data_IF_245682031229
#
_entry.id   IF_245682031229
#
_cell.length_a   1.000
_cell.length_b   1.000
_cell.length_c   1.000
_cell.angle_alpha   90.00
_cell.angle_beta   90.00
_cell.angle_gamma   90.00
#
_symmetry.space_group_name_H-M   'P 1'
#
loop_
_entity.id
_entity.type
_entity.pdbx_description
1 polymer ?
#
# COMPACT_ATOMS: atom_id res chain seq x y z
N UNK A 1 -10.33 -7.28 -4.44
CA UNK A 1 -10.29 -7.95 -3.29
C UNK A 1 -9.12 -9.00 -3.80
N UNK A 2 -7.82 -8.96 -3.35
CA UNK A 2 -6.84 -10.16 -3.53
C UNK A 2 -6.68 -10.94 -2.45
N UNK A 3 -6.80 -12.10 -2.43
CA UNK A 3 -6.50 -13.04 -1.73
C UNK A 3 -4.89 -13.10 -0.15
N UNK A 4 -4.74 -13.37 0.30
CA UNK A 4 -3.73 -13.07 1.17
C UNK A 4 -3.50 -14.42 2.17
N UNK A 5 -2.67 -15.38 1.21
CA UNK A 5 -2.63 -16.74 1.55
C UNK A 5 -1.13 -16.61 1.83
N UNK A 6 -0.86 -17.54 3.08
CA UNK A 6 0.25 -18.00 4.03
C UNK A 6 1.58 -17.78 3.47
N UNK A 7 2.20 -16.40 3.57
CA UNK A 7 3.38 -16.24 3.16
C UNK A 7 3.80 -16.04 1.85
N UNK A 8 2.24 -15.33 0.98
CA UNK A 8 2.46 -14.57 -0.14
C UNK A 8 2.65 -12.89 0.02
N UNK A 9 2.60 -12.38 1.18
CA UNK A 9 2.89 -10.99 1.58
C UNK A 9 4.42 -10.36 1.49
N UNK A 10 5.18 -11.21 1.25
CA UNK A 10 6.79 -10.77 0.71
C UNK A 10 6.66 -10.55 -0.91
N UNK A 11 5.91 -10.82 -1.53
CA UNK A 11 5.79 -10.53 -3.00
C UNK A 11 4.85 -9.15 -3.29
N UNK A 12 4.37 -8.50 -2.56
CA UNK A 12 3.97 -7.50 -2.38
C UNK A 12 4.80 -6.26 -2.84
N UNK A 13 4.43 -5.32 -3.86
CA UNK A 13 5.14 -4.10 -3.36
C UNK A 13 4.71 -3.34 -2.27
N UNK A 14 5.68 -2.09 -2.24
CA UNK A 14 5.18 -1.35 -1.63
C UNK A 14 4.41 -0.09 -2.63
N UNK A 15 3.83 0.95 -2.45
CA UNK A 15 3.22 1.46 -3.27
C UNK A 15 4.33 2.52 -4.10
N UNK A 16 5.11 3.21 -3.12
CA UNK A 16 6.55 3.69 -3.80
C UNK A 16 7.59 3.11 -4.28
N UNK A 17 7.54 1.65 -4.37
CA UNK A 17 8.75 0.65 -4.82
C UNK A 17 8.17 -0.05 -5.95
N UNK A 18 7.98 0.51 -7.21
CA UNK A 18 7.47 0.28 -8.44
C UNK A 18 8.75 -0.21 -9.08
N UNK A 19 9.86 0.29 -8.79
CA UNK A 19 11.04 0.20 -9.83
C UNK A 19 10.73 1.54 -10.97
N UNK A 20 10.39 2.46 -11.27
CA UNK A 20 9.82 3.54 -11.85
C UNK A 20 10.09 5.09 -11.21
N UNK A 21 10.46 6.04 -11.38
CA UNK A 21 10.70 7.40 -11.30
C UNK A 21 9.23 8.20 -11.05
N UNK A 22 8.51 7.74 -12.10
CA UNK A 22 7.05 8.19 -12.52
C UNK A 22 5.71 7.22 -11.96
N UNK A 23 5.82 6.34 -11.78
CA UNK A 23 4.80 5.23 -11.48
C UNK A 23 4.68 4.74 -10.12
N UNK A 24 3.80 5.00 -9.46
CA UNK A 24 3.21 4.67 -8.30
C UNK A 24 2.22 3.54 -8.25
N UNK A 25 1.99 2.71 -7.51
CA UNK A 25 1.21 1.63 -7.17
C UNK A 25 0.18 1.91 -5.93
N UNK A 26 -1.30 1.39 -6.44
CA UNK A 26 -2.13 1.26 -5.23
C UNK A 26 -3.31 0.27 -5.66
N UNK A 27 -3.64 -0.33 -4.14
CA UNK A 27 -4.66 -1.40 -4.18
C UNK A 27 -4.34 -2.48 -2.90
N UNK A 28 -5.33 -2.87 -2.75
CA UNK A 28 -5.42 -4.03 -1.78
C UNK A 28 -4.20 -5.23 -1.90
N UNK A 29 -4.00 -5.38 -3.21
CA UNK A 29 -2.73 -6.41 -3.84
C UNK A 29 -1.44 -5.78 -3.58
N UNK A 30 -0.85 -4.52 -2.76
CA UNK A 30 0.06 -3.81 -2.65
C UNK A 30 0.30 -4.40 -0.99
N UNK A 31 1.83 -3.91 -0.76
CA UNK A 31 1.99 -3.97 0.33
C UNK A 31 1.37 -2.86 1.78
N UNK A 32 0.18 -2.68 2.53
CA UNK A 32 0.06 -1.77 3.33
C UNK A 32 -0.57 -2.12 4.68
N UNK A 33 0.40 -3.14 5.27
CA UNK A 33 0.57 -3.56 6.43
C UNK A 33 -0.70 -4.15 6.91
N UNK A 34 -2.33 -4.02 6.36
CA UNK A 34 -2.96 -4.49 6.96
C UNK A 34 -3.07 -5.96 5.92
N UNK A 35 -2.18 -5.52 4.86
CA UNK A 35 -2.34 -6.64 3.63
C UNK A 35 -3.51 -8.15 3.81
N UNK A 36 -4.98 -7.53 3.60
CA UNK A 36 -5.96 -8.13 3.45
C UNK A 36 -6.75 -7.66 2.44
N UNK A 37 -7.39 -8.56 1.40
CA UNK A 37 -8.56 -7.98 0.77
C UNK A 37 -9.84 -7.14 1.49
N UNK A 38 -9.58 -6.09 1.20
CA UNK A 38 -10.47 -5.11 1.99
C UNK A 38 -10.65 -3.30 1.04
N UNK A 39 -11.75 -2.66 1.67
CA UNK A 39 -11.59 -1.41 0.78
C UNK A 39 -10.70 -0.63 1.88
N UNK A 40 -10.15 -0.74 3.40
CA UNK A 40 -9.22 -0.43 4.80
C UNK A 40 -8.33 -0.82 3.54
N UNK A 41 -8.01 -1.72 3.37
CA UNK A 41 -6.30 -2.22 3.18
C UNK A 41 -6.25 -1.52 1.65
N UNK A 42 -7.02 -1.23 0.69
CA UNK A 42 -6.87 0.24 -0.93
C UNK A 42 -6.80 1.00 -0.14
N UNK A 43 -7.71 1.78 1.21
CA UNK A 43 -7.23 2.96 1.22
C UNK A 43 -5.84 3.34 1.85
N UNK A 44 -5.23 2.50 3.03
CA UNK A 44 -4.25 2.68 3.12
C UNK A 44 -3.41 2.39 2.29
N UNK A 45 -3.06 1.20 1.22
CA UNK A 45 -2.41 1.70 -0.33
C UNK A 45 -2.02 2.92 -0.68
N UNK A 46 -3.25 3.52 -0.85
CA UNK A 46 -3.72 4.51 -1.73
C UNK A 46 -3.05 6.08 -0.79
N UNK A 47 -3.31 6.34 0.46
CA UNK A 47 -2.51 6.73 1.42
C UNK A 47 -1.10 6.97 1.23
N UNK A 48 -0.18 5.66 1.53
CA UNK A 48 1.03 5.24 0.91
C UNK A 48 1.50 5.72 -0.29
N UNK A 49 0.46 5.55 -1.06
CA UNK A 49 0.96 5.80 -3.10
C UNK A 49 0.88 7.59 -2.90
N UNK A 50 -0.67 8.33 -2.43
CA UNK A 50 0.14 9.39 -2.20
C UNK A 50 1.29 10.07 -1.61
N UNK A 51 1.69 9.13 -0.38
CA UNK A 51 2.73 9.88 0.38
C UNK A 51 3.92 9.86 -0.22
N UNK A 52 3.95 8.49 -1.00
CA UNK A 52 5.07 8.32 -1.93
C UNK A 52 5.18 9.53 -3.40
N UNK A 53 4.20 9.84 -3.99
CA UNK A 53 4.27 11.30 -4.46
C UNK A 53 4.42 12.53 -4.07
N UNK A 54 3.66 13.06 -2.80
CA UNK A 54 3.71 14.17 -2.65
C UNK A 54 4.26 14.69 -1.41
N UNK A 55 4.54 13.31 -0.28
CA UNK A 55 5.47 13.33 1.31
C UNK A 55 4.09 13.54 1.72
N UNK A 56 2.36 13.74 1.92
CA UNK A 56 1.72 13.65 2.40
C UNK A 56 0.29 12.69 1.86
N UNK A 57 -0.35 12.19 3.12
CA UNK A 57 -0.26 12.36 4.54
C UNK A 57 1.06 11.93 5.41
N UNK A 58 0.96 12.58 6.30
CA UNK A 58 2.46 12.09 7.56
C UNK A 58 2.37 10.48 7.31
N UNK A 59 3.30 10.03 8.03
CA UNK A 59 3.42 8.39 8.34
C UNK A 59 2.47 8.34 9.39
N UNK A 60 2.52 8.82 10.45
CA UNK A 60 1.79 8.65 11.55
C UNK A 60 0.16 8.72 11.56
N UNK A 61 -0.26 9.50 10.28
CA UNK A 61 -1.75 9.40 9.94
C UNK A 61 -2.11 8.39 9.48
N UNK A 62 -1.06 7.38 8.74
CA UNK A 62 -1.78 6.58 7.95
C UNK A 62 -1.67 5.51 8.66
N UNK A 63 -0.85 5.26 9.89
CA UNK A 63 -0.58 3.85 10.61
C UNK A 63 -1.39 4.69 12.08
N UNK A 64 -2.37 4.61 11.90
CA UNK A 64 -3.41 4.54 13.24
C UNK A 64 -4.47 3.41 13.42
N UNK A 65 -3.53 2.52 14.01
CA UNK A 65 -4.75 0.96 14.44
C UNK A 65 -4.21 0.93 16.09
#
# INVERSE_FOLDING_TARGET
YVLSVAGSTKFRLWPGESGFENLTLAGDWTRNDLNVGCVEATVISALLASRAISSYPGKEEIVRF
#
